data_IF_312206595691
#
_entry.id   IF_312206595691
#
_cell.length_a   1.000
_cell.length_b   1.000
_cell.length_c   1.000
_cell.angle_alpha   90.00
_cell.angle_beta   90.00
_cell.angle_gamma   90.00
#
_symmetry.space_group_name_H-M   'P 1'
#
loop_
_entity.id
_entity.type
_entity.pdbx_description
1 polymer ?
#
# COMPACT_ATOMS: atom_id res chain seq x y z
N UNK A 1 9.59 28.69 -8.37
CA UNK A 1 10.51 27.78 -7.52
C UNK A 1 10.34 26.47 -8.53
N UNK A 2 11.39 26.75 -9.48
CA UNK A 2 11.76 25.16 -10.29
C UNK A 2 12.42 24.25 -9.48
N UNK A 3 11.41 23.13 -9.31
CA UNK A 3 11.49 22.05 -8.52
C UNK A 3 12.82 21.25 -9.46
N UNK A 4 14.56 20.93 -8.97
CA UNK A 4 15.19 20.94 -9.56
C UNK A 4 14.87 19.61 -10.80
N UNK A 5 15.16 19.99 -12.14
CA UNK A 5 15.33 18.76 -12.78
C UNK A 5 15.52 17.36 -12.66
N UNK A 6 16.91 17.51 -11.99
CA UNK A 6 17.42 16.50 -11.60
C UNK A 6 16.64 15.49 -10.35
N UNK A 7 15.98 16.30 -9.55
CA UNK A 7 15.10 15.52 -8.50
C UNK A 7 14.35 15.00 -8.53
N UNK A 8 13.15 15.72 -10.16
CA UNK A 8 12.17 14.99 -10.80
C UNK A 8 12.71 14.03 -11.53
N UNK A 9 13.62 13.59 -11.91
CA UNK A 9 14.25 12.83 -12.59
C UNK A 9 14.47 11.50 -11.85
N UNK A 10 14.90 11.71 -10.70
CA UNK A 10 15.47 11.29 -9.72
C UNK A 10 14.06 10.22 -9.08
N UNK A 11 13.05 10.88 -8.89
CA UNK A 11 11.97 10.20 -8.47
C UNK A 11 11.43 9.81 -9.22
N UNK A 12 11.05 9.65 -10.30
CA UNK A 12 10.81 8.60 -11.73
C UNK A 12 11.83 7.76 -11.59
N UNK A 13 13.42 7.60 -11.44
CA UNK A 13 14.33 6.49 -11.86
C UNK A 13 14.10 5.50 -10.38
N UNK A 14 13.93 6.28 -9.06
CA UNK A 14 13.22 5.75 -7.59
C UNK A 14 11.98 5.00 -7.89
N UNK A 15 10.64 5.75 -8.67
CA UNK A 15 9.71 4.80 -9.30
C UNK A 15 9.79 3.79 -10.14
N UNK A 16 10.63 3.45 -10.96
CA UNK A 16 11.27 2.40 -11.84
C UNK A 16 11.96 1.57 -10.85
N UNK A 17 12.71 1.43 -9.90
CA UNK A 17 13.47 0.57 -9.28
C UNK A 17 14.88 0.92 -9.97
N UNK A 18 15.20 1.63 -10.52
CA UNK A 18 16.25 1.92 -11.09
C UNK A 18 17.26 2.91 -9.74
N UNK A 19 17.30 2.00 -8.59
CA UNK A 19 18.15 2.50 -7.50
C UNK A 19 19.57 3.18 -7.56
N UNK A 20 20.18 2.94 -8.89
CA UNK A 20 21.45 3.60 -8.84
C UNK A 20 21.51 4.38 -9.52
N UNK A 21 20.22 4.77 -10.94
CA UNK A 21 20.26 5.64 -10.91
C UNK A 21 19.82 7.06 -10.50
N UNK A 22 18.52 6.77 -9.83
CA UNK A 22 18.31 7.53 -8.88
C UNK A 22 18.85 8.14 -7.85
N UNK A 23 20.47 7.33 -7.43
CA UNK A 23 21.03 7.79 -6.46
C UNK A 23 22.21 8.73 -6.85
N UNK A 24 22.53 8.59 -8.04
CA UNK A 24 23.20 9.61 -9.13
C UNK A 24 22.42 10.85 -9.20
N UNK A 25 20.98 10.85 -9.64
CA UNK A 25 20.25 12.06 -9.50
C UNK A 25 19.90 12.80 -8.67
N UNK A 26 19.97 12.12 -7.29
CA UNK A 26 19.17 12.64 -6.27
C UNK A 26 21.11 13.50 -5.85
N UNK A 27 22.14 12.78 -5.79
CA UNK A 27 23.40 14.08 -5.77
C UNK A 27 23.39 14.89 -6.48
N UNK A 28 23.51 14.57 -7.83
CA UNK A 28 23.27 15.89 -8.68
C UNK A 28 22.49 17.11 -8.11
N UNK A 29 21.43 16.39 -7.49
CA UNK A 29 20.36 17.38 -6.82
C UNK A 29 21.03 18.31 -5.69
N UNK A 30 21.66 17.63 -5.01
CA UNK A 30 22.28 17.77 -3.74
C UNK A 30 23.62 18.82 -3.77
N UNK A 31 23.92 18.23 -4.57
CA UNK A 31 25.46 19.18 -5.70
C UNK A 31 24.59 20.74 -6.43
N UNK A 32 23.81 20.63 -6.54
CA UNK A 32 23.10 21.64 -7.46
C UNK A 32 22.47 22.61 -6.08
N UNK A 33 21.92 21.79 -4.76
CA UNK A 33 21.55 22.56 -4.33
C UNK A 33 21.35 21.96 -2.43
N UNK A 34 22.51 22.14 -1.92
CA UNK A 34 22.38 21.03 -0.44
C UNK A 34 21.66 21.64 0.57
N UNK A 35 20.74 22.77 0.11
CA UNK A 35 20.04 23.25 1.66
C UNK A 35 18.85 22.77 2.11
N UNK A 36 18.23 21.81 0.48
CA UNK A 36 16.68 21.42 0.68
C UNK A 36 17.09 19.87 1.59
N UNK A 37 16.19 19.62 2.37
CA UNK A 37 16.41 18.42 3.63
C UNK A 37 15.65 17.06 2.42
N UNK A 38 14.86 17.64 1.42
CA UNK A 38 13.91 16.26 1.42
C UNK A 38 15.30 15.89 0.69
N UNK A 39 16.22 16.42 -0.16
CA UNK A 39 16.72 15.60 -1.18
C UNK A 39 17.88 14.33 -0.52
N UNK A 40 17.94 15.12 0.97
CA UNK A 40 18.88 13.99 1.76
C UNK A 40 17.44 12.91 2.24
N UNK A 41 16.89 13.21 2.35
CA UNK A 41 15.38 12.08 2.81
C UNK A 41 15.57 11.47 1.67
N UNK A 42 15.24 11.50 0.52
CA UNK A 42 15.30 10.54 -0.54
C UNK A 42 16.33 9.78 -1.16
N UNK A 43 17.52 10.64 -1.04
CA UNK A 43 18.63 9.67 -1.39
C UNK A 43 19.16 8.75 -0.36
N UNK A 44 18.96 9.14 1.41
CA UNK A 44 18.38 8.23 2.35
C UNK A 44 17.70 6.73 1.85
N UNK A 45 16.25 7.28 1.56
CA UNK A 45 15.39 6.41 0.87
C UNK A 45 16.18 5.20 0.16
N UNK A 46 17.06 5.98 -0.83
CA UNK A 46 17.30 4.98 -1.63
C UNK A 46 18.49 4.37 -1.76
N UNK A 47 20.08 4.48 -0.72
CA UNK A 47 20.57 3.71 0.39
C UNK A 47 20.00 2.82 0.93
N UNK A 48 19.02 3.17 1.65
CA UNK A 48 17.97 2.13 1.89
C UNK A 48 17.88 1.01 1.01
N UNK A 49 17.39 0.80 0.19
CA UNK A 49 16.69 0.26 -1.48
C UNK A 49 17.86 -0.58 -1.60
N UNK A 50 18.79 -0.20 -1.69
CA UNK A 50 20.34 -0.70 -1.73
C UNK A 50 21.23 -1.34 -0.66
N UNK A 51 20.40 -1.57 0.50
CA UNK A 51 21.21 -2.25 1.80
C UNK A 51 22.64 -1.15 2.10
N UNK A 52 22.63 -0.02 1.52
CA UNK A 52 23.89 1.18 2.12
C UNK A 52 23.44 1.84 3.44
N UNK A 53 23.50 1.10 4.63
CA UNK A 53 22.68 1.68 5.83
C UNK A 53 23.62 2.77 6.37
N UNK A 54 24.66 2.49 6.24
CA UNK A 54 25.91 3.80 6.97
C UNK A 54 25.44 5.28 6.08
N UNK A 55 25.31 5.49 4.57
CA UNK A 55 25.38 6.27 4.09
C UNK A 55 23.80 6.98 3.78
N UNK A 56 22.93 5.60 4.42
CA UNK A 56 21.50 6.21 4.52
C UNK A 56 21.65 6.78 5.91
N UNK A 57 22.27 6.41 6.87
CA UNK A 57 22.14 6.87 8.16
C UNK A 57 22.99 8.77 8.40
N UNK A 58 23.98 8.66 7.50
CA UNK A 58 24.36 9.89 7.30
C UNK A 58 23.54 11.10 7.08
N UNK A 59 23.24 10.77 5.57
CA UNK A 59 22.13 11.39 4.42
C UNK A 59 20.42 11.98 5.49
N UNK A 60 19.86 10.88 6.27
CA UNK A 60 18.78 11.06 7.42
C UNK A 60 19.63 11.97 8.30
N UNK A 61 20.62 12.06 9.34
CA UNK A 61 21.12 12.53 9.62
C UNK A 61 21.71 14.24 9.30
N UNK A 62 21.91 14.26 8.24
CA UNK A 62 21.73 15.69 7.69
C UNK A 62 20.56 16.49 7.25
N UNK A 63 19.54 15.59 6.60
CA UNK A 63 18.32 15.86 6.56
C UNK A 63 17.53 16.57 8.15
N UNK A 64 18.06 15.92 9.14
CA UNK A 64 17.26 16.54 10.77
C UNK A 64 17.91 17.40 11.05
N UNK A 65 19.65 17.85 10.37
CA UNK A 65 20.11 18.93 10.72
C UNK A 65 19.56 20.51 10.17
N UNK A 66 19.08 19.75 8.42
CA UNK A 66 18.62 21.03 8.16
C UNK A 66 17.25 21.09 8.42
N UNK A 67 16.38 20.62 8.66
CA UNK A 67 14.65 20.25 8.95
C UNK A 67 14.54 18.91 10.38
N UNK A 68 14.49 19.94 11.45
CA UNK A 68 14.36 19.09 12.25
C UNK A 68 12.82 18.76 12.70
N UNK A 69 12.34 19.13 11.69
CA UNK A 69 10.72 18.80 11.96
C UNK A 69 10.52 17.89 11.30
N UNK A 70 11.23 17.60 10.37
CA UNK A 70 10.79 16.22 9.24
C UNK A 70 10.84 14.85 9.97
N UNK A 71 9.22 14.55 9.60
CA UNK A 71 9.29 12.90 10.63
C UNK A 71 10.08 11.89 9.86
N UNK A 72 9.78 12.10 8.19
CA UNK A 72 10.48 11.35 7.23
C UNK A 72 12.01 10.72 7.77
N UNK A 73 13.02 12.19 8.02
CA UNK A 73 13.66 12.35 8.10
C UNK A 73 14.41 10.97 9.42
N UNK A 74 13.57 11.02 10.55
CA UNK A 74 13.66 10.24 11.45
C UNK A 74 13.18 8.97 11.27
N UNK A 75 12.42 8.84 10.75
CA UNK A 75 11.73 7.53 10.01
C UNK A 75 13.09 6.78 9.61
N UNK A 76 13.62 7.94 8.30
CA UNK A 76 15.17 6.89 7.49
C UNK A 76 16.59 6.37 8.29
N UNK A 77 16.44 7.80 8.96
CA UNK A 77 17.24 7.48 10.36
C UNK A 77 17.66 6.40 10.85
N UNK A 78 15.84 5.73 11.49
CA UNK A 78 15.58 5.13 12.90
C UNK A 78 15.94 3.83 11.65
N UNK A 79 15.30 3.35 10.25
CA UNK A 79 15.42 2.00 9.79
C UNK A 79 16.63 2.21 9.52
N UNK A 80 18.10 2.80 8.80
CA UNK A 80 19.15 2.38 8.57
C UNK A 80 19.56 2.47 9.95
N UNK A 81 19.62 2.96 11.33
CA UNK A 81 19.91 2.65 12.48
C UNK A 81 20.03 0.78 12.82
N UNK A 82 18.21 0.69 12.72
CA UNK A 82 18.06 -0.58 13.16
C UNK A 82 18.90 -1.94 12.35
N UNK A 83 19.41 -1.44 10.96
CA UNK A 83 19.58 -2.05 10.31
C UNK A 83 21.66 -2.11 10.29
N UNK A 84 21.43 -1.42 10.67
CA UNK A 84 23.64 -1.52 11.13
C UNK A 84 23.53 -1.90 13.01
N UNK A 85 22.04 -2.64 13.18
CA UNK A 85 22.14 -3.35 14.68
C UNK A 85 22.02 -2.01 15.91
N UNK A 86 22.49 -0.45 15.66
CA UNK A 86 22.25 0.48 16.68
C UNK A 86 20.80 0.54 16.92
N UNK A 87 20.24 -0.81 18.03
CA UNK A 87 18.90 -0.60 18.23
C UNK A 87 18.80 0.37 19.20
N UNK A 88 19.89 0.71 19.89
CA UNK A 88 19.46 2.09 20.86
C UNK A 88 18.83 2.89 20.09
N UNK A 89 19.86 3.54 19.50
CA UNK A 89 20.27 4.87 18.55
C UNK A 89 18.70 4.69 17.64
N UNK A 90 17.99 3.69 16.95
CA UNK A 90 17.45 3.61 16.10
C UNK A 90 15.56 3.83 16.77
N UNK A 91 15.85 3.54 18.25
CA UNK A 91 14.23 3.20 19.19
C UNK A 91 14.37 4.76 19.06
N UNK A 92 15.42 6.09 19.80
CA UNK A 92 15.71 7.17 20.00
C UNK A 92 15.01 8.27 18.16
N UNK A 93 15.51 7.57 17.26
CA UNK A 93 15.42 8.14 16.10
C UNK A 93 13.80 7.72 16.05
N UNK A 94 12.95 6.82 16.30
CA UNK A 94 11.60 6.61 15.79
C UNK A 94 11.07 7.00 16.92
N UNK A 95 11.19 7.40 17.99
CA UNK A 95 10.17 7.86 19.10
C UNK A 95 10.37 9.40 18.58
N UNK A 96 11.21 10.31 18.59
CA UNK A 96 11.62 11.65 17.68
C UNK A 96 10.38 11.84 16.75
N UNK A 97 10.33 10.64 15.55
CA UNK A 97 9.77 10.86 14.62
C UNK A 97 8.39 10.51 14.93
N UNK A 98 7.57 9.69 16.08
CA UNK A 98 6.47 9.41 16.42
C UNK A 98 6.12 10.71 17.43
N UNK A 99 6.83 11.38 18.01
CA UNK A 99 6.30 13.08 18.46
C UNK A 99 6.04 13.85 17.61
N UNK A 100 6.46 13.65 16.04
CA UNK A 100 6.32 15.01 15.05
C UNK A 100 5.27 14.67 14.38
N UNK A 101 5.10 13.00 13.97
CA UNK A 101 3.78 12.49 13.63
C UNK A 101 3.35 11.72 13.80
N UNK A 102 1.86 11.76 15.28
CA UNK A 102 1.43 10.69 16.25
C UNK A 102 0.67 9.80 15.24
N UNK A 103 0.43 9.66 13.91
CA UNK A 103 -0.52 9.34 13.14
C UNK A 103 0.29 7.91 12.53
N UNK A 104 1.21 8.38 12.00
CA UNK A 104 1.98 7.01 11.30
C UNK A 104 2.42 5.96 11.70
N UNK A 105 1.55 4.96 12.03
CA UNK A 105 1.72 3.68 12.45
C UNK A 105 2.99 3.14 12.24
N UNK A 106 3.89 3.17 11.21
CA UNK A 106 5.43 2.88 10.85
C UNK A 106 6.07 3.48 12.11
N UNK A 107 6.27 4.37 13.27
CA UNK A 107 7.27 4.59 14.06
C UNK A 107 6.54 3.62 15.09
N UNK A 108 5.25 3.67 15.56
CA UNK A 108 5.06 2.67 16.54
C UNK A 108 5.79 1.06 15.98
N UNK A 109 5.25 0.35 15.21
CA UNK A 109 5.69 -0.83 14.47
C UNK A 109 7.56 -1.03 14.79
N UNK A 110 7.84 0.01 14.02
CA UNK A 110 9.73 0.14 14.45
C UNK A 110 9.73 0.45 15.73
N UNK A 111 9.21 1.24 16.36
CA UNK A 111 10.01 1.26 18.01
C UNK A 111 9.66 -0.45 19.13
N UNK A 112 8.12 -1.16 18.26
CA UNK A 112 8.54 -2.37 19.17
C UNK A 112 9.42 -3.25 18.50
N UNK A 113 9.61 -3.16 17.25
CA UNK A 113 11.06 -4.19 16.43
C UNK A 113 12.44 -3.52 17.27
N UNK A 114 12.39 -2.39 17.68
CA UNK A 114 13.60 -1.93 18.17
C UNK A 114 13.69 -2.49 19.57
N UNK A 115 12.53 -2.48 20.64
CA UNK A 115 12.07 -2.88 21.59
C UNK A 115 12.63 -4.43 22.22
N UNK A 116 12.24 -5.05 20.96
CA UNK A 116 12.72 -6.57 21.11
C UNK A 116 13.91 -7.07 20.54
N UNK A 117 14.19 -6.51 19.84
CA UNK A 117 16.07 -6.18 19.88
C UNK A 117 16.86 -6.30 20.78
N UNK A 118 16.35 -5.18 21.84
CA UNK A 118 17.42 -4.69 23.04
C UNK A 118 17.02 -5.06 24.57
N UNK A 119 18.16 -6.00 24.43
CA UNK A 119 18.51 -7.13 26.06
C UNK A 119 17.25 -6.37 27.14
N UNK A 120 17.19 -6.70 28.04
CA UNK A 120 16.07 -6.10 29.18
C UNK A 120 17.47 -6.15 30.25
N UNK A 121 18.15 -5.14 30.62
CA UNK A 121 18.55 -4.75 31.74
C UNK A 121 17.52 -3.93 32.95
N UNK A 122 17.44 -4.78 33.55
CA UNK A 122 16.75 -4.38 35.01
C UNK A 122 16.92 -2.94 35.57
N UNK A 123 15.79 -1.82 35.53
CA UNK A 123 14.69 -1.97 36.70
C UNK A 123 13.41 -0.71 36.24
N UNK A 124 12.80 -0.34 36.88
CA UNK A 124 11.54 -0.70 37.06
C UNK A 124 9.95 0.18 36.26
N UNK A 125 8.73 -0.21 35.56
CA UNK A 125 7.75 -0.70 36.56
C UNK A 125 6.73 -1.04 35.80
N UNK A 126 6.23 -2.68 35.89
CA UNK A 126 4.38 -2.88 35.90
C UNK A 126 3.84 -2.07 35.12
N UNK A 127 3.11 -2.81 34.13
CA UNK A 127 1.63 -3.38 34.43
C UNK A 127 1.24 -4.83 33.75
N UNK A 128 1.27 -5.45 34.20
CA UNK A 128 0.39 -7.39 34.09
C UNK A 128 -0.52 -6.65 33.32
N UNK A 129 -1.06 -7.79 32.69
CA UNK A 129 -2.22 -8.50 32.99
C UNK A 129 -2.34 -9.72 32.01
N UNK A 130 -2.24 -11.28 33.20
CA UNK A 130 -1.96 -12.02 32.32
C UNK A 130 -3.70 -13.31 31.50
N UNK A 131 -3.59 -14.03 31.10
CA UNK A 131 -4.06 -15.72 31.14
C UNK A 131 -4.19 -16.06 29.75
N UNK A 132 -3.42 -17.22 29.73
CA UNK A 132 -3.72 -18.51 29.76
C UNK A 132 -4.56 -19.28 28.80
N UNK A 133 -4.68 -20.77 28.08
CA UNK A 133 -3.40 -21.63 28.06
C UNK A 133 -3.58 -22.79 27.33
N UNK A 134 -3.18 -23.51 26.61
CA UNK A 134 -2.95 -24.70 25.63
C UNK A 134 -4.12 -25.63 25.47
N UNK A 135 -3.84 -26.80 24.88
CA UNK A 135 -3.15 -27.84 24.22
C UNK A 135 -3.94 -28.70 22.88
N UNK A 136 -3.21 -29.49 22.12
CA UNK A 136 -3.02 -30.33 21.39
C UNK A 136 -4.57 -31.65 21.32
N UNK A 137 -4.85 -32.05 19.84
CA UNK A 137 -4.51 -33.23 19.54
C UNK A 137 -4.91 -33.22 18.33
N UNK A 138 -4.80 -34.89 17.26
CA UNK A 138 -4.49 -35.24 16.36
C UNK A 138 -4.45 -36.87 16.31
N UNK A 139 -4.90 -38.07 15.31
CA UNK A 139 -5.96 -38.18 14.72
C UNK A 139 -6.68 -39.76 14.57
N UNK A 140 -7.45 -40.29 14.40
CA UNK A 140 -6.51 -41.01 12.87
C UNK A 140 -7.98 -40.91 11.75
N UNK A 141 -7.06 -41.72 10.88
CA UNK A 141 -8.15 -42.10 9.54
C UNK A 141 -9.72 -42.97 9.18
N UNK A 142 -9.92 -41.84 7.66
CA UNK A 142 -10.28 -43.01 6.82
C UNK A 142 -10.89 -42.53 5.73
N UNK A 143 -10.71 -42.93 4.26
CA UNK A 143 -11.81 -42.82 3.03
C UNK A 143 -12.14 -41.80 2.02
N UNK A 144 -11.21 -41.92 0.79
CA UNK A 144 -11.25 -40.93 -0.43
C UNK A 144 -12.96 -40.83 -0.95
N UNK A 145 -13.02 -40.21 -1.91
CA UNK A 145 -13.57 -39.52 -2.66
C UNK A 145 -12.80 -38.57 -3.86
N UNK A 146 -12.25 -38.27 -4.70
CA UNK A 146 -11.92 -37.37 -5.74
C UNK A 146 -12.91 -36.05 -5.63
N UNK A 147 -12.51 -34.90 -5.78
CA UNK A 147 -13.32 -33.73 -5.98
C UNK A 147 -12.87 -32.75 -7.13
N UNK A 148 -12.99 -32.02 -7.95
CA UNK A 148 -12.92 -31.30 -9.25
C UNK A 148 -11.94 -30.26 -9.31
N UNK A 149 -11.22 -29.99 -10.34
CA UNK A 149 -10.41 -28.88 -10.47
C UNK A 149 -10.01 -28.07 -9.57
N UNK A 150 -9.91 -27.54 -8.56
CA UNK A 150 -9.37 -26.58 -7.82
C UNK A 150 -9.32 -25.63 -8.68
N UNK A 151 -9.84 -24.44 -8.62
CA UNK A 151 -9.51 -23.11 -9.04
C UNK A 151 -7.86 -22.67 -8.56
N UNK A 152 -6.89 -22.58 -9.08
CA UNK A 152 -5.29 -22.15 -8.42
C UNK A 152 -5.71 -20.85 -7.62
N UNK A 153 -5.87 -20.66 -6.28
CA UNK A 153 -5.86 -19.56 -5.66
C UNK A 153 -4.66 -18.56 -5.86
N UNK A 154 -4.76 -17.60 -6.94
CA UNK A 154 -4.10 -16.37 -6.77
C UNK A 154 -4.93 -15.60 -7.20
N UNK A 155 -4.34 -13.90 -6.81
CA UNK A 155 -4.06 -12.91 -6.86
C UNK A 155 -3.67 -12.02 -7.17
N UNK A 156 -4.70 -10.76 -8.08
CA UNK A 156 -3.73 -10.24 -8.71
C UNK A 156 -4.70 -8.79 -8.45
N UNK A 157 -3.52 -7.43 -8.72
CA UNK A 157 -3.77 -6.30 -8.61
C UNK A 157 -2.80 -5.89 -9.43
N UNK A 158 -3.03 -4.06 -9.92
CA UNK A 158 -2.59 -3.34 -10.69
C UNK A 158 -1.78 -2.32 -10.01
N UNK A 159 -0.75 -1.50 -10.87
CA UNK A 159 -0.70 -0.19 -10.80
C UNK A 159 -0.64 0.03 -12.61
N UNK A 160 -0.35 1.59 -12.46
CA UNK A 160 -0.20 2.48 -13.83
C UNK A 160 0.60 1.81 -14.85
N UNK A 161 1.72 1.09 -14.03
CA UNK A 161 3.00 0.62 -14.76
C UNK A 161 2.96 -1.02 -14.62
N UNK A 162 2.63 -1.91 -13.72
CA UNK A 162 2.88 -3.24 -13.70
C UNK A 162 1.71 -4.02 -13.23
N UNK A 163 1.38 -5.24 -13.60
CA UNK A 163 0.63 -6.01 -13.03
C UNK A 163 1.26 -6.86 -12.33
N UNK A 164 0.60 -7.42 -11.15
CA UNK A 164 1.52 -7.79 -9.60
C UNK A 164 0.28 -9.17 -9.57
N UNK A 165 0.94 -10.68 -9.69
CA UNK A 165 0.11 -11.70 -9.32
C UNK A 165 0.85 -12.39 -8.48
N UNK A 166 -0.27 -12.29 -7.25
CA UNK A 166 0.51 -13.30 -5.97
C UNK A 166 -0.33 -14.50 -5.86
N UNK A 167 0.82 -15.62 -5.63
CA UNK A 167 0.59 -17.21 -5.60
C UNK A 167 0.72 -17.11 -4.14
N UNK A 168 -0.13 -17.43 -3.30
CA UNK A 168 -0.06 -17.78 -1.86
C UNK A 168 0.27 -19.13 -1.44
N UNK A 169 1.80 -19.47 -1.52
CA UNK A 169 2.36 -20.91 -1.63
C UNK A 169 3.74 -20.44 -0.22
N UNK A 170 3.34 -21.34 1.08
CA UNK A 170 3.97 -21.23 2.31
C UNK A 170 5.47 -22.32 1.90
N UNK A 171 6.63 -21.37 2.69
CA UNK A 171 7.79 -22.28 2.59
C UNK A 171 8.22 -22.78 1.39
N UNK A 172 8.61 -22.09 -0.11
CA UNK A 172 9.15 -22.38 -1.15
C UNK A 172 10.36 -21.53 -1.18
N UNK A 173 11.54 -22.52 -2.22
CA UNK A 173 13.03 -21.83 -2.16
C UNK A 173 12.97 -21.22 -3.21
N UNK A 174 14.25 -20.85 -3.86
CA UNK A 174 14.02 -19.88 -4.97
C UNK A 174 14.64 -20.78 -6.34
N UNK A 175 14.90 -22.29 -5.50
CA UNK A 175 15.42 -23.09 -6.63
C UNK A 175 13.82 -23.90 -6.83
N UNK A 176 12.73 -24.29 -6.18
CA UNK A 176 11.58 -24.55 -6.48
C UNK A 176 10.75 -24.31 -7.22
N UNK A 177 11.18 -22.60 -7.52
CA UNK A 177 10.13 -21.83 -8.01
C UNK A 177 10.50 -21.70 -9.17
N UNK A 178 9.90 -22.14 -10.71
CA UNK A 178 10.29 -21.54 -11.94
C UNK A 178 9.43 -20.87 -12.61
N UNK A 179 9.32 -19.91 -13.40
CA UNK A 179 8.73 -18.78 -13.53
C UNK A 179 9.06 -17.86 -15.35
N UNK A 180 8.19 -18.44 -16.05
CA UNK A 180 8.63 -17.89 -16.89
C UNK A 180 7.86 -17.00 -17.89
N UNK A 181 8.23 -15.74 -18.31
CA UNK A 181 7.22 -14.72 -18.75
C UNK A 181 7.60 -14.61 -20.44
N UNK A 182 6.31 -14.53 -20.68
CA UNK A 182 6.32 -14.18 -22.24
C UNK A 182 5.56 -12.86 -22.51
N UNK A 183 5.61 -12.41 -23.80
CA UNK A 183 4.52 -11.46 -23.52
C UNK A 183 2.98 -11.30 -23.78
N UNK A 184 2.50 -12.31 -23.72
CA UNK A 184 1.08 -12.44 -23.37
C UNK A 184 0.57 -13.72 -22.75
N UNK A 185 1.87 -14.39 -22.06
CA UNK A 185 1.79 -15.49 -21.56
C UNK A 185 2.65 -15.70 -20.17
N UNK A 186 2.19 -15.86 -19.21
CA UNK A 186 2.52 -16.09 -17.52
C UNK A 186 2.66 -17.81 -17.21
N UNK A 187 3.88 -18.10 -17.19
CA UNK A 187 3.79 -19.40 -16.08
C UNK A 187 4.72 -19.76 -15.09
N UNK A 188 3.68 -20.29 -13.66
CA UNK A 188 4.21 -20.16 -12.79
C UNK A 188 4.40 -21.44 -12.20
N UNK A 189 5.83 -22.44 -12.37
CA UNK A 189 5.81 -23.85 -11.60
C UNK A 189 6.22 -23.63 -10.43
N UNK A 190 6.22 -24.33 -9.28
CA UNK A 190 6.41 -24.17 -8.19
C UNK A 190 6.17 -25.50 -7.44
N UNK A 191 7.71 -26.41 -7.16
CA UNK A 191 7.31 -27.66 -6.06
C UNK A 191 7.23 -27.43 -4.67
N UNK A 192 6.11 -28.13 -4.52
CA UNK A 192 5.71 -27.78 -2.96
C UNK A 192 6.80 -29.23 -2.39
N UNK A 193 7.20 -28.34 -0.89
CA UNK A 193 7.81 -29.75 -0.36
C UNK A 193 6.86 -30.84 0.21
N UNK A 194 5.22 -30.86 0.02
CA UNK A 194 4.50 -32.09 0.26
C UNK A 194 4.74 -32.52 -1.14
N UNK A 195 5.54 -32.98 -2.25
CA UNK A 195 5.29 -33.70 -3.02
C UNK A 195 4.12 -33.27 -4.44
N UNK A 196 3.72 -32.36 -4.09
CA UNK A 196 2.72 -32.04 -5.04
C UNK A 196 3.33 -30.72 -6.29
N UNK A 197 3.40 -30.63 -7.19
CA UNK A 197 3.90 -29.38 -8.36
C UNK A 197 2.72 -28.39 -8.12
N UNK A 198 2.70 -27.22 -7.73
CA UNK A 198 2.07 -26.06 -7.99
C UNK A 198 2.04 -25.84 -9.96
N UNK A 199 1.51 -25.62 -10.80
CA UNK A 199 1.68 -25.31 -11.81
C UNK A 199 -0.08 -24.21 -12.04
N UNK A 200 0.86 -22.90 -12.27
CA UNK A 200 -0.74 -21.53 -12.80
C UNK A 200 -0.05 -21.18 -14.47
N UNK A 201 -0.64 -21.77 -15.42
CA UNK A 201 -0.29 -20.98 -16.48
C UNK A 201 -1.72 -19.59 -17.21
N UNK A 202 -1.35 -18.67 -17.47
CA UNK A 202 -1.95 -17.42 -17.81
C UNK A 202 -1.88 -17.06 -19.13
N UNK A 203 -3.20 -16.76 -19.85
CA UNK A 203 -2.65 -15.82 -21.10
C UNK A 203 -3.53 -15.00 -21.16
N UNK A 204 -2.70 -13.40 -20.95
CA UNK A 204 -2.77 -12.07 -20.39
C UNK A 204 -3.27 -11.58 -21.18
N UNK A 205 -3.77 -11.07 -20.68
CA UNK A 205 -5.12 -9.66 -21.55
C UNK A 205 -4.57 -8.66 -22.71
N UNK A 206 -3.43 -8.21 -22.16
CA UNK A 206 -2.86 -7.40 -22.89
C UNK A 206 -0.95 -7.54 -22.76
N UNK A 207 -0.54 -7.63 -23.44
CA UNK A 207 1.19 -7.60 -23.28
C UNK A 207 2.15 -6.94 -21.93
N UNK A 208 2.98 -7.92 -21.95
CA UNK A 208 3.89 -7.58 -20.86
C UNK A 208 5.52 -7.57 -21.30
N UNK A 209 6.68 -6.59 -20.83
CA UNK A 209 7.90 -6.81 -21.08
C UNK A 209 8.70 -7.27 -20.65
N UNK A 210 8.95 -8.90 -21.03
CA UNK A 210 9.53 -10.11 -20.02
C UNK A 210 10.84 -9.51 -19.63
N UNK A 211 11.40 -8.96 -20.15
CA UNK A 211 12.80 -8.14 -19.52
C UNK A 211 13.19 -7.63 -18.34
N UNK A 212 11.96 -7.01 -17.94
CA UNK A 212 11.18 -6.17 -16.82
C UNK A 212 10.56 -6.78 -16.03
N UNK A 213 10.23 -7.95 -16.03
CA UNK A 213 9.42 -8.94 -14.90
C UNK A 213 10.13 -9.30 -13.85
N UNK A 214 9.68 -9.23 -12.58
CA UNK A 214 10.36 -9.21 -11.06
C UNK A 214 9.85 -10.53 -10.54
N UNK A 215 10.52 -11.71 -10.24
CA UNK A 215 9.65 -12.70 -9.14
C UNK A 215 10.62 -12.28 -7.70
N UNK A 216 9.33 -11.95 -6.54
CA UNK A 216 10.23 -11.68 -5.40
C UNK A 216 9.43 -13.53 -5.07
N UNK A 217 10.15 -14.00 -4.00
CA UNK A 217 9.73 -15.06 -3.50
C UNK A 217 9.74 -14.84 -2.24
N UNK A 218 8.58 -15.24 -1.11
CA UNK A 218 8.59 -14.59 0.10
C UNK A 218 8.03 -15.84 0.73
N UNK A 219 8.55 -16.24 2.17
CA UNK A 219 8.74 -17.17 3.09
C UNK A 219 6.42 -17.27 3.12
N UNK A 220 5.73 -17.18 2.81
CA UNK A 220 4.47 -17.29 2.88
C UNK A 220 3.94 -16.66 1.24
N UNK A 221 4.43 -16.65 0.75
CA UNK A 221 4.07 -15.85 -0.89
C UNK A 221 4.86 -16.26 -2.25
N UNK A 222 4.48 -16.29 -3.32
CA UNK A 222 5.57 -15.24 -4.49
C UNK A 222 4.86 -14.74 -5.41
N UNK A 223 5.27 -13.45 -5.20
CA UNK A 223 4.65 -12.33 -6.11
C UNK A 223 5.48 -12.02 -7.38
N UNK A 224 4.74 -11.68 -8.33
CA UNK A 224 5.30 -12.11 -9.99
C UNK A 224 4.63 -10.27 -10.29
N UNK A 225 5.94 -9.48 -10.49
CA UNK A 225 5.39 -8.04 -11.12
C UNK A 225 5.81 -8.11 -12.64
N UNK A 226 4.81 -7.84 -13.09
CA UNK A 226 4.72 -8.01 -14.86
C UNK A 226 4.91 -6.31 -15.39
N UNK A 227 5.62 -6.14 -15.78
CA UNK A 227 6.18 -4.09 -16.26
C UNK A 227 4.55 -4.82 -17.67
N UNK A 228 4.01 -3.78 -17.51
CA UNK A 228 3.35 -3.33 -18.43
C UNK A 228 4.05 -2.86 -20.22
N UNK A 229 3.53 -3.66 -21.26
CA UNK A 229 4.16 -2.60 -22.45
C UNK A 229 3.92 -1.71 -22.88
N UNK A 230 2.43 -1.61 -21.94
CA UNK A 230 1.48 -0.26 -22.65
C UNK A 230 0.91 0.03 -21.00
N UNK A 231 0.45 1.62 -20.95
CA UNK A 231 0.21 2.09 -20.02
C UNK A 231 -1.59 2.23 -19.89
N UNK A 232 -2.13 1.29 -20.19
CA UNK A 232 -3.33 0.71 -20.44
C UNK A 232 -4.23 0.13 -19.12
N UNK A 233 -4.85 0.48 -18.37
CA UNK A 233 -5.55 -0.26 -17.11
C UNK A 233 -6.01 -1.07 -17.51
N UNK A 234 -5.70 -2.80 -17.12
CA UNK A 234 -6.16 -3.67 -17.76
C UNK A 234 -7.43 -4.29 -17.06
N UNK A 235 -8.85 -4.50 -17.60
CA UNK A 235 -10.16 -4.69 -17.09
C UNK A 235 -9.85 -6.22 -16.50
N UNK A 236 -9.39 -7.34 -16.99
CA UNK A 236 -9.31 -8.29 -16.62
C UNK A 236 -7.83 -9.28 -16.95
N UNK A 237 -7.40 -9.91 -16.10
CA UNK A 237 -6.30 -10.74 -16.23
C UNK A 237 -5.94 -11.10 -17.53
N UNK A 238 -6.98 -12.64 -17.46
CA UNK A 238 -6.88 -12.91 -18.81
C UNK A 238 -8.17 -12.96 -19.82
N UNK A 239 -7.40 -13.30 -21.46
CA UNK A 239 -8.43 -13.43 -22.27
C UNK A 239 -8.63 -12.03 -23.41
N UNK A 240 -9.26 -11.91 -24.11
CA UNK A 240 -9.31 -10.19 -25.15
C UNK A 240 -10.04 -9.34 -24.61
N UNK A 241 -9.60 -8.26 -24.10
CA UNK A 241 -9.72 -7.18 -23.23
C UNK A 241 -10.14 -6.06 -24.54
N UNK A 242 -10.83 -6.32 -25.83
CA UNK A 242 -11.39 -5.36 -26.84
C UNK A 242 -12.43 -4.19 -26.40
N UNK A 243 -12.11 -3.91 -25.32
CA UNK A 243 -12.75 -2.65 -24.85
C UNK A 243 -11.74 -1.41 -23.92
N UNK A 244 -10.55 -1.86 -23.36
CA UNK A 244 -9.62 -0.99 -23.34
C UNK A 244 -9.27 -0.21 -24.45
N UNK A 245 -9.14 -0.78 -25.61
CA UNK A 245 -8.46 0.13 -26.64
C UNK A 245 -9.41 1.21 -27.11
N UNK A 246 -10.09 2.04 -26.65
CA UNK A 246 -10.74 3.14 -26.77
C UNK A 246 -10.34 4.16 -25.76
N UNK A 247 -9.25 4.23 -24.68
CA UNK A 247 -8.89 5.23 -24.29
C UNK A 247 -7.05 6.04 -24.56
N UNK A 248 -6.72 6.03 -26.19
CA UNK A 248 -5.68 6.40 -26.60
C UNK A 248 -5.77 7.54 -26.55
N UNK A 249 -5.07 8.57 -25.87
CA UNK A 249 -4.49 10.07 -26.27
C UNK A 249 -4.15 10.21 -27.48
N UNK A 250 -4.32 10.49 -28.44
CA UNK A 250 -3.57 11.34 -29.53
C UNK A 250 -2.84 12.67 -29.01
N UNK A 251 -1.42 12.57 -29.49
CA UNK A 251 -0.34 13.61 -29.06
C UNK A 251 -1.06 14.68 -30.24
N UNK A 252 -0.76 15.64 -30.27
CA UNK A 252 -0.51 16.92 -31.40
C UNK A 252 -2.38 17.70 -31.30
N UNK A 253 -2.24 18.78 -30.59
CA UNK A 253 -3.02 19.88 -31.18
C UNK A 253 -2.62 20.96 -30.58
N UNK A 254 -1.97 22.29 -31.54
CA UNK A 254 -1.32 23.58 -30.68
C UNK A 254 -3.04 24.13 -30.53
N UNK A 255 -3.02 25.10 -29.21
CA UNK A 255 -4.25 26.04 -29.22
C UNK A 255 -3.22 27.32 -28.66
N UNK A 256 -3.53 28.03 -29.33
CA UNK A 256 -3.34 29.77 -29.22
C UNK A 256 -4.82 30.17 -28.49
N UNK A 257 -4.51 30.86 -27.07
CA UNK A 257 -5.78 31.23 -26.81
C UNK A 257 -6.13 32.52 -26.92
N UNK A 258 -7.52 32.97 -27.35
CA UNK A 258 -7.99 34.19 -27.36
C UNK A 258 -8.22 34.41 -25.87
N UNK A 259 -7.68 35.48 -25.19
CA UNK A 259 -7.80 36.02 -23.97
C UNK A 259 -9.20 36.76 -24.14
N UNK A 260 -10.20 36.90 -23.38
CA UNK A 260 -11.31 37.31 -22.63
C UNK A 260 -11.97 36.84 -21.49
N UNK A 261 -12.02 37.73 -20.74
CA UNK A 261 -13.26 37.80 -19.19
C UNK A 261 -12.88 36.76 -17.87
N UNK A 262 -12.38 37.20 -16.96
CA UNK A 262 -12.97 37.42 -15.71
C UNK A 262 -13.61 35.86 -14.85
N UNK A 263 -13.02 34.84 -14.77
CA UNK A 263 -13.48 33.97 -13.52
C UNK A 263 -12.09 33.30 -13.63
N UNK A 264 -11.27 33.40 -12.78
CA UNK A 264 -10.32 32.54 -12.59
C UNK A 264 -10.63 31.81 -11.14
N UNK A 265 -11.33 30.59 -11.51
CA UNK A 265 -11.43 29.02 -10.96
C UNK A 265 -10.21 28.35 -10.71
N UNK A 266 -9.71 28.21 -9.41
CA UNK A 266 -7.84 28.25 -9.21
C UNK A 266 -7.91 26.50 -8.98
N UNK A 267 -7.85 25.61 -10.44
CA UNK A 267 -8.01 24.36 -10.86
C UNK A 267 -7.01 23.70 -9.82
N UNK A 268 -6.11 24.55 -9.26
CA UNK A 268 -4.73 23.79 -8.32
C UNK A 268 -4.94 23.03 -6.92
N UNK A 269 -6.93 24.21 -6.40
CA UNK A 269 -7.52 23.86 -5.44
C UNK A 269 -8.47 22.29 -5.57
N UNK A 270 -8.80 22.75 -6.46
CA UNK A 270 -9.92 21.75 -6.63
C UNK A 270 -8.96 20.22 -7.34
N UNK A 271 -7.97 20.49 -7.78
CA UNK A 271 -6.69 18.82 -7.58
C UNK A 271 -6.18 18.82 -6.37
N UNK A 272 -6.12 19.39 -5.51
CA UNK A 272 -5.38 19.52 -3.97
C UNK A 272 -6.97 18.52 -3.10
N UNK A 273 -8.06 18.81 -3.32
CA UNK A 273 -9.11 18.69 -2.90
C UNK A 273 -9.70 17.14 -3.19
N UNK A 274 -9.33 16.71 -4.71
CA UNK A 274 -9.11 15.46 -5.26
C UNK A 274 -8.16 14.46 -4.98
N UNK A 275 -7.50 14.59 -4.14
CA UNK A 275 -6.48 13.83 -3.77
C UNK A 275 -6.48 13.58 -2.29
N UNK A 276 -7.41 14.16 -1.70
CA UNK A 276 -8.40 14.07 -0.66
C UNK A 276 -9.38 12.54 -0.38
N UNK A 277 -9.85 12.49 -1.46
CA UNK A 277 -10.94 11.88 -1.85
C UNK A 277 -11.21 10.72 -2.50
N UNK A 278 -9.91 9.55 -1.62
CA UNK A 278 -10.54 8.03 -1.47
C UNK A 278 -10.47 7.68 -0.04
N UNK A 279 -11.56 7.91 0.70
CA UNK A 279 -12.19 7.68 1.67
C UNK A 279 -13.10 7.31 2.22
N UNK A 280 -13.32 5.70 1.65
CA UNK A 280 -14.24 4.99 2.68
C UNK A 280 -14.21 4.69 3.86
N UNK A 281 -12.36 5.51 4.64
CA UNK A 281 -12.35 5.41 5.70
C UNK A 281 -12.52 6.68 6.19
N UNK A 282 -12.70 7.70 5.46
CA UNK A 282 -13.03 9.24 5.83
C UNK A 282 -14.83 9.01 6.01
N UNK A 283 -14.89 8.65 5.75
CA UNK A 283 -16.90 8.80 6.16
C UNK A 283 -17.27 7.74 7.37
N UNK A 284 -16.48 6.65 7.19
CA UNK A 284 -16.57 6.02 8.53
C UNK A 284 -16.47 6.85 9.80
N UNK A 285 -15.01 7.64 9.77
CA UNK A 285 -14.19 8.35 10.97
C UNK A 285 -15.33 9.66 10.56
N UNK A 286 -16.06 10.38 9.68
CA UNK A 286 -16.84 11.38 9.82
C UNK A 286 -18.15 10.66 11.02
N UNK A 287 -18.58 9.48 10.77
CA UNK A 287 -19.54 9.02 11.04
C UNK A 287 -19.36 8.74 12.63
N UNK A 288 -18.11 8.30 13.00
CA UNK A 288 -17.44 7.97 14.38
C UNK A 288 -17.51 9.07 14.88
N UNK A 289 -16.87 10.23 14.42
CA UNK A 289 -16.84 11.71 15.09
C UNK A 289 -18.61 12.29 15.47
N UNK A 290 -19.15 12.29 14.27
CA UNK A 290 -21.02 12.65 14.75
C UNK A 290 -21.58 11.53 15.96
N UNK A 291 -21.03 10.52 15.96
CA UNK A 291 -21.48 9.41 16.71
C UNK A 291 -20.60 9.73 18.35
N UNK A 292 -19.74 10.29 18.41
CA UNK A 292 -19.31 10.33 19.56
C UNK A 292 -19.25 11.78 20.62
N UNK A 293 -19.49 12.85 19.24
CA UNK A 293 -20.07 14.26 19.51
C UNK A 293 -21.54 14.58 19.53
N UNK A 294 -22.35 13.77 19.29
CA UNK A 294 -23.60 13.76 19.03
C UNK A 294 -24.68 13.74 20.07
N UNK A 295 -26.19 14.23 20.04
CA UNK A 295 -26.76 13.84 21.77
C UNK A 295 -27.13 12.77 21.51
N UNK A 296 -27.86 12.23 22.57
CA UNK A 296 -28.72 10.47 22.51
C UNK A 296 -29.34 10.51 21.68
N UNK A 297 -30.06 11.75 21.19
CA UNK A 297 -31.09 11.22 20.57
C UNK A 297 -30.84 10.83 19.06
N UNK A 298 -29.26 11.70 18.39
CA UNK A 298 -28.31 11.47 16.88
C UNK A 298 -28.23 10.01 17.60
N UNK A 299 -27.84 9.79 18.31
CA UNK A 299 -26.83 7.88 18.78
C UNK A 299 -28.71 7.03 18.27
N UNK A 300 -29.32 7.23 18.75
CA UNK A 300 -30.41 6.73 18.47
C UNK A 300 -30.89 6.30 17.71
N UNK A 301 -31.26 7.81 16.65
CA UNK A 301 -31.45 8.02 15.17
C UNK A 301 -30.48 7.18 14.47
N UNK A 302 -29.22 7.35 14.73
CA UNK A 302 -28.14 6.89 13.61
C UNK A 302 -28.31 5.51 13.70
N UNK A 303 -28.34 4.65 15.39
CA UNK A 303 -28.29 3.19 15.31
C UNK A 303 -29.72 2.43 15.02
N UNK A 304 -31.00 3.21 15.16
CA UNK A 304 -32.07 2.40 14.67
C UNK A 304 -32.34 2.83 12.87
N UNK A 305 -31.91 3.74 11.98
CA UNK A 305 -31.99 3.94 10.85
C UNK A 305 -30.83 3.23 9.96
N UNK A 306 -29.62 3.16 11.31
CA UNK A 306 -28.46 1.84 10.64
C UNK A 306 -29.28 0.11 10.39
N UNK A 307 -29.74 0.09 12.07
CA UNK A 307 -30.01 -1.34 12.17
C UNK A 307 -31.53 -1.29 10.91
N UNK A 308 -31.98 -0.86 10.98
CA UNK A 308 -33.63 -0.91 9.86
C UNK A 308 -33.54 -1.29 8.05
N UNK A 309 -31.94 -0.68 7.70
CA UNK A 309 -31.81 -0.35 6.50
C UNK A 309 -30.82 -1.14 6.11
N UNK A 310 -30.54 -2.05 7.62
CA UNK A 310 -29.20 -3.70 7.49
C UNK A 310 -28.14 -2.95 6.77
N UNK A 311 -27.44 -1.59 7.27
CA UNK A 311 -26.50 -0.56 7.09
C UNK A 311 -26.26 0.39 5.96
N UNK A 312 -27.28 -0.21 5.33
CA UNK A 312 -27.55 1.25 4.14
C UNK A 312 -27.33 2.71 3.60
N UNK A 313 -28.24 2.90 5.32
CA UNK A 313 -28.66 4.69 5.27
C UNK A 313 -28.77 4.60 6.53
N UNK A 314 -27.94 6.05 7.05
CA UNK A 314 -27.74 5.95 8.09
C UNK A 314 -28.23 7.64 8.20
N UNK A 315 -29.52 7.70 9.23
CA UNK A 315 -30.03 9.69 9.37
C UNK A 315 -29.43 9.76 11.03
N UNK A 316 -29.35 11.30 10.86
CA UNK A 316 -28.97 11.86 12.53
C UNK A 316 -30.14 12.34 12.83
N UNK A 317 -31.43 12.64 12.20
CA UNK A 317 -32.24 12.86 12.68
C UNK A 317 -33.74 12.22 13.59
N UNK A 318 -33.98 12.28 14.70
CA UNK A 318 -34.65 11.12 15.29
C UNK A 318 -36.29 11.52 14.88
N UNK A 319 -36.84 12.85 14.87
CA UNK A 319 -37.93 13.20 14.64
C UNK A 319 -38.67 12.36 13.07
N UNK A 320 -37.90 12.57 12.39
CA UNK A 320 -37.73 12.24 11.22
C UNK A 320 -37.69 10.64 10.79
N UNK A 321 -37.49 9.58 11.79
CA UNK A 321 -37.29 8.34 11.42
C UNK A 321 -37.76 7.47 13.02
N UNK A 322 -38.76 8.57 13.98
CA UNK A 322 -39.31 7.49 15.02
C UNK A 322 -40.56 7.10 14.57
N UNK A 323 -41.16 7.55 13.53
CA UNK A 323 -42.42 7.20 13.37
C UNK A 323 -42.28 6.75 11.59
N UNK A 324 -41.28 6.67 11.04
CA UNK A 324 -40.89 5.50 9.40
C UNK A 324 -40.19 4.62 9.56
N UNK A 325 -39.82 3.43 8.85
CA UNK A 325 -39.33 2.48 8.89
C UNK A 325 -38.16 2.95 7.75
N UNK A 326 -36.95 2.86 7.81
CA UNK A 326 -35.61 3.42 6.92
C UNK A 326 -35.79 2.20 5.70
N UNK A 327 -36.33 2.59 4.43
CA UNK A 327 -36.12 1.49 3.68
C UNK A 327 -34.74 1.25 2.65
N UNK A 328 -34.39 0.23 2.42
CA UNK A 328 -33.20 -0.07 2.55
C UNK A 328 -33.02 0.46 0.91
N UNK A 329 -31.98 1.14 0.86
CA UNK A 329 -31.59 1.20 -0.58
C UNK A 329 -30.05 0.75 -1.09
N UNK A 330 -29.77 -0.27 -1.51
CA UNK A 330 -28.62 -0.65 -1.63
C UNK A 330 -27.83 0.56 -2.80
N UNK A 331 -26.50 0.52 -2.89
CA UNK A 331 -25.47 1.60 -3.97
C UNK A 331 -25.77 0.92 -5.23
N UNK A 332 -26.03 1.77 -6.03
CA UNK A 332 -26.07 1.59 -7.46
C UNK A 332 -25.53 0.11 -7.97
N UNK A 333 -26.17 -0.81 -9.13
CA UNK A 333 -25.30 -1.79 -9.16
C UNK A 333 -25.70 -3.30 -8.15
N UNK A 334 -25.51 -2.96 -6.46
CA UNK A 334 -25.96 -3.82 -6.24
C UNK A 334 -27.51 -4.79 -6.05
N UNK A 335 -27.90 -5.64 -5.91
CA UNK A 335 -29.41 -6.27 -5.63
C UNK A 335 -29.05 -6.95 -4.58
N UNK A 336 -30.02 -6.87 -3.44
CA UNK A 336 -30.03 -7.07 -2.34
C UNK A 336 -30.74 -8.83 -2.46
N UNK A 337 -30.15 -9.79 -2.18
CA UNK A 337 -30.68 -11.17 -1.75
C UNK A 337 -31.49 -11.59 -0.42
N UNK A 338 -32.49 -11.43 -0.33
CA UNK A 338 -33.22 -12.04 0.71
C UNK A 338 -32.78 -13.37 1.13
N UNK A 339 -32.30 -13.81 1.61
CA UNK A 339 -32.21 -15.50 2.61
C UNK A 339 -33.04 -15.56 3.40
N UNK A 340 -34.51 -16.24 3.30
CA UNK A 340 -35.16 -16.82 4.40
C UNK A 340 -34.32 -17.90 4.71
N UNK A 341 -34.48 -17.97 5.92
CA UNK A 341 -33.70 -19.16 6.86
C UNK A 341 -35.13 -19.93 6.93
#
# INVERSE_FOLDING_TARGET
MLLNLFYRKANEAFVDENYDEALKLYTAAIENDSTVAEYFVKRAQTYIKLAKYAEAEGDAGQARSLDPSSPKACLRQGVAQFHLEKYKDALASFQTGSQLDKADANFSQWIEKCKAKIPDDPEPTKQETAAETKQDTQPPAASIPQPPKEKQRYDWYQTESHVIITIMIKGCKRETVDINYNQHTFSATIKLPTGSDYSLELDLAHPVVPTHCVTRILSSKVECKLKKEEGIRWNKLEGDDSLAAASSVSKDDTHKHPTSSHYSRNWDKIAKEAEEEDKQDGVNDLFQKIYADGSDEVRKAMNKSFVESGGTVLSTNWKEIADKKTEMKPPDGMEWKNYET
#
